data_IF_392101526336
#
_entry.id   IF_392101526336
#
_cell.length_a   1.000
_cell.length_b   1.000
_cell.length_c   1.000
_cell.angle_alpha   90.00
_cell.angle_beta   90.00
_cell.angle_gamma   90.00
#
_symmetry.space_group_name_H-M   'P 1'
#
loop_
_entity.id
_entity.type
_entity.pdbx_description
1 polymer ?
#
# COMPACT_ATOMS: atom_id res chain seq x y z
N UNK A 1 13.13 9.12 -13.10
CA UNK A 1 14.72 8.46 -12.87
C UNK A 1 14.54 8.19 -11.45
N UNK A 2 14.01 7.02 -10.58
CA UNK A 2 13.88 6.94 -9.33
C UNK A 2 14.99 6.44 -8.63
N UNK A 3 14.72 6.40 -7.40
CA UNK A 3 16.48 6.03 -6.42
C UNK A 3 15.56 4.29 -5.95
N UNK A 4 15.95 3.51 -5.85
CA UNK A 4 15.83 2.27 -5.52
C UNK A 4 16.33 1.76 -3.96
N UNK A 5 15.69 1.02 -2.95
CA UNK A 5 16.48 0.17 -1.85
C UNK A 5 16.19 -0.92 -2.14
N UNK A 6 17.14 -1.82 -2.48
CA UNK A 6 17.14 -3.40 -2.83
C UNK A 6 17.74 -3.80 -1.46
N UNK A 7 17.29 -4.82 -0.81
CA UNK A 7 17.66 -5.68 0.80
C UNK A 7 17.13 -7.19 0.07
N UNK A 8 18.44 -7.53 0.25
CA UNK A 8 18.44 -9.17 0.23
C UNK A 8 19.89 -9.72 0.59
N UNK A 9 19.23 -10.85 1.56
CA UNK A 9 20.53 -11.57 1.60
C UNK A 9 21.48 -12.29 0.32
N UNK A 10 20.99 -12.91 -0.35
CA UNK A 10 21.33 -13.18 -1.95
C UNK A 10 22.00 -11.48 -2.68
N UNK A 11 23.28 -11.51 -2.39
CA UNK A 11 23.92 -10.27 -2.72
C UNK A 11 23.71 -10.30 -4.20
N UNK A 12 24.01 -11.32 -4.99
CA UNK A 12 24.33 -11.75 -6.49
C UNK A 12 22.86 -11.34 -6.84
N UNK A 13 21.60 -12.11 -6.23
CA UNK A 13 20.09 -11.51 -7.05
C UNK A 13 19.73 -10.08 -6.84
N UNK A 14 19.98 -9.58 -5.89
CA UNK A 14 20.12 -8.22 -5.46
C UNK A 14 20.78 -7.04 -6.45
N UNK A 15 21.94 -7.39 -6.69
CA UNK A 15 22.65 -7.09 -7.96
C UNK A 15 22.66 -7.21 -9.03
N UNK A 16 21.87 -7.93 -9.79
CA UNK A 16 21.65 -8.26 -10.49
C UNK A 16 20.18 -7.67 -10.91
N UNK A 17 19.26 -6.88 -9.67
CA UNK A 17 18.56 -6.50 -10.15
C UNK A 17 18.57 -5.59 -10.30
N UNK A 18 19.75 -4.90 -9.31
CA UNK A 18 19.97 -3.29 -9.29
C UNK A 18 20.44 -2.85 -10.96
N UNK A 19 21.35 -3.81 -11.40
CA UNK A 19 21.54 -3.69 -13.14
C UNK A 19 20.62 -3.57 -13.93
N UNK A 20 19.59 -4.29 -13.82
CA UNK A 20 17.92 -4.25 -14.59
C UNK A 20 17.69 -3.04 -14.48
N UNK A 21 17.66 -2.20 -13.27
CA UNK A 21 16.86 -1.08 -13.04
C UNK A 21 18.19 0.02 -13.62
N UNK A 22 19.36 0.28 -13.05
CA UNK A 22 20.03 0.89 -13.66
C UNK A 22 20.05 1.23 -14.90
N UNK A 23 19.72 -0.53 -15.96
CA UNK A 23 19.95 0.05 -17.70
C UNK A 23 18.96 0.66 -17.83
N UNK A 24 17.43 0.58 -16.62
CA UNK A 24 16.27 1.49 -17.39
C UNK A 24 16.43 2.64 -16.71
N UNK A 25 17.50 3.47 -16.41
CA UNK A 25 17.71 4.81 -16.58
C UNK A 25 17.39 4.77 -14.66
N UNK A 26 17.44 4.11 -13.84
CA UNK A 26 17.37 4.17 -12.49
C UNK A 26 18.18 4.15 -11.23
N UNK A 27 18.36 4.64 -10.51
CA UNK A 27 19.74 4.19 -9.56
C UNK A 27 19.45 3.40 -8.67
N UNK A 28 20.34 2.55 -8.01
CA UNK A 28 20.04 1.60 -7.14
C UNK A 28 20.67 1.13 -5.77
N UNK A 29 20.23 1.35 -4.22
CA UNK A 29 21.47 0.67 -3.74
C UNK A 29 21.22 -0.39 -2.82
N UNK A 30 22.02 -1.38 -3.02
CA UNK A 30 21.96 -2.64 -2.57
C UNK A 30 22.93 -2.80 -1.15
N UNK A 31 21.62 -3.31 -0.29
CA UNK A 31 21.96 -3.75 0.79
C UNK A 31 21.78 -5.57 1.36
N UNK A 32 22.33 -6.23 2.48
CA UNK A 32 22.47 -7.24 2.74
C UNK A 32 21.38 -7.68 3.73
N UNK A 33 20.27 -6.85 4.74
CA UNK A 33 19.79 -6.74 5.79
C UNK A 33 19.06 -5.69 6.05
N UNK A 34 18.22 -5.51 6.78
CA UNK A 34 17.05 -4.93 7.08
C UNK A 34 17.99 -3.27 8.29
N UNK A 35 19.26 -3.71 9.14
CA UNK A 35 19.73 -3.10 9.83
C UNK A 35 20.36 -1.80 8.86
N UNK A 36 21.09 -2.40 7.74
CA UNK A 36 21.60 -1.23 6.87
C UNK A 36 20.87 -0.77 6.00
N UNK A 37 19.67 -1.29 5.43
CA UNK A 37 18.44 -0.73 5.01
C UNK A 37 18.11 0.70 5.89
N UNK A 38 17.81 0.23 6.74
CA UNK A 38 17.70 1.32 7.86
C UNK A 38 18.73 2.60 8.11
N UNK A 39 19.91 2.07 8.29
CA UNK A 39 20.77 3.22 7.61
C UNK A 39 20.59 3.75 7.00
N UNK A 40 20.72 3.16 5.54
CA UNK A 40 20.95 3.62 4.41
C UNK A 40 20.00 4.88 3.87
N UNK A 41 18.66 4.59 4.44
CA UNK A 41 17.12 5.33 4.40
C UNK A 41 17.59 6.78 5.74
N UNK A 42 18.36 6.53 6.58
CA UNK A 42 18.59 7.80 6.76
C UNK A 42 19.38 8.82 6.56
N UNK A 43 20.06 8.56 5.36
CA UNK A 43 21.15 9.31 4.35
C UNK A 43 20.44 9.80 3.44
N UNK A 44 19.48 8.71 2.88
CA UNK A 44 19.07 8.98 1.38
C UNK A 44 17.74 8.64 1.49
N UNK A 45 17.12 9.10 0.87
CA UNK A 45 15.69 9.15 0.22
C UNK A 45 15.56 8.16 -1.12
N UNK A 46 14.85 7.00 -0.34
CA UNK A 46 14.28 6.24 -1.85
C UNK A 46 12.51 6.49 -2.28
N UNK A 47 12.71 6.00 -3.09
CA UNK A 47 11.31 6.09 -3.97
C UNK A 47 10.71 4.83 -4.07
N UNK A 48 11.26 3.46 -4.00
CA UNK A 48 10.88 2.19 -3.96
C UNK A 48 11.85 1.27 -2.81
N UNK A 49 11.43 0.59 -2.20
CA UNK A 49 11.75 -0.62 -1.30
C UNK A 49 11.43 -1.60 -2.47
N UNK A 50 12.24 -2.38 -2.53
CA UNK A 50 12.46 -3.96 -3.11
C UNK A 50 12.94 -4.87 -1.65
N UNK A 51 12.54 -5.40 -1.07
CA UNK A 51 12.55 -6.29 0.26
C UNK A 51 12.72 -7.81 -0.07
N UNK A 52 13.66 -8.77 0.41
CA UNK A 52 13.45 -10.27 0.36
C UNK A 52 12.50 -10.30 1.78
N UNK A 53 11.63 -11.05 1.97
CA UNK A 53 10.47 -11.40 3.07
C UNK A 53 11.49 -11.81 4.43
N UNK A 54 12.39 -12.91 3.70
CA UNK A 54 12.85 -13.53 4.93
C UNK A 54 14.59 -13.09 5.15
N UNK A 55 15.32 -12.51 5.82
CA UNK A 55 16.14 -11.90 6.11
C UNK A 55 16.56 -12.02 7.34
N UNK A 56 17.77 -12.20 7.84
CA UNK A 56 18.28 -12.46 8.88
C UNK A 56 18.20 -11.11 10.00
N UNK A 57 17.79 -11.99 11.60
CA UNK A 57 17.21 -10.60 12.32
C UNK A 57 15.80 -9.98 12.01
N UNK A 58 15.33 -8.93 10.90
CA UNK A 58 14.11 -8.10 10.30
C UNK A 58 13.65 -9.01 9.14
N UNK A 59 12.38 -9.58 9.41
CA UNK A 59 11.81 -9.85 7.54
C UNK A 59 11.16 -8.76 7.26
N UNK A 60 11.14 -8.65 5.75
CA UNK A 60 10.55 -7.47 4.83
C UNK A 60 9.60 -6.83 5.04
N UNK A 61 8.72 -7.29 5.85
CA UNK A 61 7.50 -6.44 6.33
C UNK A 61 7.82 -5.86 7.53
N UNK A 62 8.86 -6.36 8.88
CA UNK A 62 9.33 -5.25 9.19
C UNK A 62 10.30 -4.39 9.10
N UNK A 63 11.01 -4.70 8.11
CA UNK A 63 11.70 -3.52 7.42
C UNK A 63 10.72 -2.67 6.78
N UNK A 64 9.90 -2.48 6.18
CA UNK A 64 8.93 -1.91 5.77
C UNK A 64 8.08 -0.86 6.74
N UNK A 65 7.80 -1.56 7.44
CA UNK A 65 6.57 -0.94 9.02
C UNK A 65 7.83 0.01 9.67
N UNK A 66 9.10 -0.36 9.70
CA UNK A 66 10.36 0.63 10.51
C UNK A 66 10.59 2.21 9.38
N UNK A 67 10.83 1.73 7.94
CA UNK A 67 11.07 2.67 7.27
C UNK A 67 9.88 3.72 6.96
N UNK A 68 8.57 3.07 7.20
CA UNK A 68 7.48 3.97 7.00
C UNK A 68 6.94 4.96 7.79
N UNK A 69 7.49 4.41 9.04
CA UNK A 69 7.58 5.69 10.11
C UNK A 69 8.46 6.72 9.96
N UNK A 70 9.32 6.57 9.26
CA UNK A 70 10.03 7.63 9.04
C UNK A 70 9.90 8.18 7.57
N UNK A 71 9.48 7.78 6.92
CA UNK A 71 9.14 7.87 5.07
C UNK A 71 7.97 7.53 5.01
N UNK A 72 6.51 8.27 5.10
CA UNK A 72 5.36 7.23 5.41
C UNK A 72 4.75 6.92 3.79
N UNK A 73 5.27 8.15 2.79
CA UNK A 73 5.33 8.04 1.19
C UNK A 73 5.93 6.54 0.16
N UNK A 74 6.83 5.69 1.37
CA UNK A 74 7.65 4.74 0.81
C UNK A 74 6.83 3.80 0.20
N UNK A 75 6.99 3.49 -1.45
CA UNK A 75 6.35 2.25 -1.78
C UNK A 75 7.26 1.13 -1.45
N UNK A 76 6.74 0.09 -1.22
CA UNK A 76 7.60 -1.84 -1.04
C UNK A 76 7.08 -2.39 -1.81
N UNK A 77 7.59 -2.87 -2.30
CA UNK A 77 7.49 -4.39 -2.84
C UNK A 77 8.06 -5.38 -2.00
N UNK A 78 7.49 -6.46 -1.89
CA UNK A 78 8.51 -7.55 -1.20
C UNK A 78 8.54 -9.01 -2.08
N UNK A 79 9.70 -9.62 -2.02
CA UNK A 79 10.11 -10.59 -3.09
C UNK A 79 10.31 -11.56 -1.87
N UNK A 80 10.02 -12.85 -2.70
CA UNK A 80 10.17 -14.21 -1.39
C UNK A 80 9.95 -15.37 -2.46
N UNK A 81 11.01 -16.58 -2.08
CA UNK A 81 10.91 -17.61 -2.75
C UNK A 81 9.66 -18.36 -2.22
N UNK A 82 9.16 -18.60 -1.26
CA UNK A 82 7.70 -18.97 -0.44
C UNK A 82 7.21 -18.85 0.38
N UNK A 83 6.14 -17.79 0.14
CA UNK A 83 5.00 -16.68 1.13
C UNK A 83 4.67 -18.16 1.88
N UNK A 84 4.71 -17.64 3.45
CA UNK A 84 3.79 -18.76 4.05
C UNK A 84 2.08 -17.66 4.10
N UNK A 85 1.56 -17.74 4.42
CA UNK A 85 -0.40 -17.26 4.56
C UNK A 85 -0.06 -16.29 5.42
N UNK A 86 0.58 -16.16 6.64
CA UNK A 86 0.73 -15.57 7.74
C UNK A 86 2.11 -14.14 7.82
N UNK A 87 3.12 -14.67 6.45
CA UNK A 87 3.49 -13.50 6.22
C UNK A 87 2.99 -12.44 4.73
N UNK A 88 2.05 -13.50 4.24
CA UNK A 88 1.71 -12.73 3.11
C UNK A 88 0.42 -11.56 3.78
N UNK A 89 -0.19 -12.25 4.62
CA UNK A 89 -1.03 -11.58 5.90
C UNK A 89 -0.31 -10.02 6.07
N UNK A 90 0.76 -10.27 6.75
CA UNK A 90 1.58 -8.79 7.61
C UNK A 90 2.02 -8.23 6.68
N UNK A 91 2.54 -8.91 5.34
CA UNK A 91 2.79 -7.86 4.03
C UNK A 91 1.64 -6.90 4.25
N UNK A 92 0.68 -7.78 3.94
CA UNK A 92 -0.60 -6.69 2.90
C UNK A 92 -1.14 -5.57 4.04
N UNK A 93 -1.29 -6.15 5.71
CA UNK A 93 -1.06 -5.14 6.46
C UNK A 93 -0.61 -3.97 6.59
N UNK A 94 0.90 -3.82 5.85
CA UNK A 94 1.55 -2.90 5.91
C UNK A 94 1.48 -2.41 4.51
N UNK A 95 0.15 -2.83 3.78
CA UNK A 95 0.07 -1.94 2.14
C UNK A 95 1.23 -1.91 1.43
N UNK A 96 2.01 -2.95 1.16
CA UNK A 96 3.04 -3.26 0.52
C UNK A 96 2.33 -3.04 -1.50
N UNK A 97 3.12 -2.75 -2.49
CA UNK A 97 2.60 -2.25 -3.83
C UNK A 97 2.10 -4.25 -4.00
N UNK A 98 3.26 -4.71 -3.92
CA UNK A 98 3.13 -6.51 -4.40
C UNK A 98 4.00 -7.02 -3.44
N UNK A 99 3.57 -8.26 -3.28
CA UNK A 99 4.46 -9.43 -3.11
C UNK A 99 4.45 -10.12 -4.49
N UNK A 100 6.18 -10.39 -5.00
CA UNK A 100 6.51 -11.32 -5.78
C UNK A 100 7.20 -12.34 -5.68
N UNK A 101 6.96 -13.56 -6.57
CA UNK A 101 7.63 -15.00 -6.03
C UNK A 101 9.29 -14.53 -6.57
N UNK A 102 9.88 -15.35 -6.13
CA UNK A 102 11.58 -15.38 -6.70
C UNK A 102 10.81 -17.21 -7.53
N UNK A 103 12.02 -16.72 -8.63
CA UNK A 103 12.70 -16.10 -9.16
C UNK A 103 11.72 -14.76 -9.74
N UNK A 104 12.00 -13.48 -9.82
CA UNK A 104 11.08 -12.56 -10.53
C UNK A 104 10.57 -12.30 -11.23
N UNK A 105 9.78 -12.05 -11.63
CA UNK A 105 9.25 -11.62 -13.29
C UNK A 105 9.75 -10.36 -13.53
N UNK A 106 10.66 -10.05 -14.16
CA UNK A 106 10.97 -8.63 -14.69
C UNK A 106 10.07 -7.94 -15.12
N UNK A 107 9.57 -8.50 -16.52
CA UNK A 107 8.63 -7.41 -16.79
C UNK A 107 7.43 -7.41 -15.64
N UNK A 108 6.96 -7.77 -15.03
CA UNK A 108 5.73 -7.54 -14.12
C UNK A 108 6.80 -6.56 -13.30
N UNK A 109 7.65 -6.88 -12.42
CA UNK A 109 8.22 -5.85 -11.30
C UNK A 109 8.59 -4.63 -12.63
N UNK A 110 8.55 -4.21 -13.28
CA UNK A 110 8.98 -2.86 -14.33
C UNK A 110 7.73 -2.52 -14.32
N UNK A 111 7.13 -3.07 -14.66
CA UNK A 111 5.24 -2.46 -14.36
C UNK A 111 5.03 -1.78 -13.64
N UNK A 112 4.65 -2.42 -12.64
CA UNK A 112 4.51 -2.27 -10.99
C UNK A 112 5.33 -0.62 -10.44
N UNK A 113 6.83 -0.94 -10.89
CA UNK A 113 7.99 0.45 -10.79
C UNK A 113 7.39 1.75 -11.32
N UNK A 114 7.29 1.24 -12.86
CA UNK A 114 6.78 2.59 -13.68
C UNK A 114 5.37 3.52 -12.77
N UNK A 115 4.48 1.88 -12.50
CA UNK A 115 3.28 3.27 -12.15
C UNK A 115 3.51 2.97 -10.00
N UNK A 116 4.25 2.78 -9.36
CA UNK A 116 4.48 2.93 -7.88
C UNK A 116 3.97 4.55 -8.05
N UNK A 117 3.05 5.17 -6.94
CA UNK A 117 2.82 5.90 -6.46
C UNK A 117 3.29 6.26 -4.93
N UNK A 118 4.24 7.08 -4.71
CA UNK A 118 4.52 7.67 -3.54
C UNK A 118 3.25 7.86 -3.02
N UNK A 119 3.26 8.21 -1.48
CA UNK A 119 2.03 8.68 -0.65
C UNK A 119 0.70 8.20 -1.37
N UNK A 120 0.70 7.05 -2.63
CA UNK A 120 -0.14 6.51 -2.77
C UNK A 120 -1.15 5.27 -1.76
N UNK A 121 -1.09 5.68 -0.56
CA UNK A 121 -1.65 4.37 0.35
C UNK A 121 -2.93 4.92 0.24
N UNK A 122 -3.99 3.76 -0.12
CA UNK A 122 -5.34 4.04 0.64
C UNK A 122 -5.81 2.63 1.18
N UNK A 123 -6.70 3.63 2.32
CA UNK A 123 -7.79 2.57 3.62
C UNK A 123 -8.93 2.17 2.55
N UNK A 124 -9.28 0.93 2.35
CA UNK A 124 -10.26 -0.31 2.04
C UNK A 124 -10.87 -0.98 3.31
N UNK A 125 -12.33 0.21 3.43
CA UNK A 125 -13.09 -0.47 4.40
C UNK A 125 -14.28 -0.84 4.02
N UNK A 126 -14.57 -2.42 3.54
CA UNK A 126 -15.05 -3.29 3.10
C UNK A 126 -15.30 -4.63 3.92
N UNK A 127 -16.23 -5.40 3.66
CA UNK A 127 -16.40 -6.82 4.42
C UNK A 127 -16.23 -7.66 3.31
N UNK A 128 -16.75 -7.35 2.51
CA UNK A 128 -17.24 -8.06 0.69
C UNK A 128 -15.66 -8.51 0.63
N UNK A 129 -15.17 -9.68 0.77
CA UNK A 129 -14.05 -10.38 0.37
C UNK A 129 -13.44 -9.61 -1.11
N UNK A 130 -14.54 -10.59 -2.19
CA UNK A 130 -14.57 -9.87 -3.87
C UNK A 130 -14.53 -8.97 -4.14
N UNK A 131 -15.29 -7.92 -3.50
CA UNK A 131 -15.08 -6.46 -3.76
C UNK A 131 -13.62 -6.36 -3.58
N UNK A 132 -13.72 -6.69 -2.05
CA UNK A 132 -12.33 -5.80 -1.75
C UNK A 132 -11.06 -6.56 -2.31
N UNK A 133 -11.10 -7.76 -2.96
CA UNK A 133 -9.75 -7.84 -3.81
C UNK A 133 -9.89 -7.10 -5.20
N UNK A 134 -11.01 -6.85 -6.15
CA UNK A 134 -11.19 -6.63 -6.91
C UNK A 134 -11.02 -5.09 -6.93
N UNK A 135 -11.09 -4.07 -5.83
CA UNK A 135 -10.96 -3.08 -5.89
C UNK A 135 -9.34 -3.09 -5.45
N UNK A 136 -8.88 -4.08 -4.51
CA UNK A 136 -7.23 -3.73 -4.24
C UNK A 136 -6.78 -3.72 -5.68
N UNK A 137 -6.99 -4.89 -6.43
CA UNK A 137 -6.37 -5.16 -7.93
C UNK A 137 -6.60 -3.82 -8.91
N UNK A 138 -7.59 -3.41 -9.18
CA UNK A 138 -7.68 -2.08 -9.82
C UNK A 138 -6.76 -1.03 -9.48
N UNK A 139 -6.61 -1.29 -7.63
CA UNK A 139 -6.03 0.41 -7.60
C UNK A 139 -4.38 0.15 -7.65
N UNK A 140 -4.00 -1.47 -7.61
CA UNK A 140 -2.45 -1.55 -7.73
C UNK A 140 -2.20 -0.91 -9.18
N UNK A 141 -3.35 -1.73 -10.15
CA UNK A 141 -2.85 -1.27 -11.77
C UNK A 141 -2.87 -0.01 -11.94
N UNK A 142 -3.09 0.75 -10.78
CA UNK A 142 -3.27 2.47 -11.35
C UNK A 142 -1.92 2.78 -10.08
N UNK A 143 -1.20 1.90 -9.67
CA UNK A 143 0.26 1.83 -8.92
C UNK A 143 -0.22 3.01 -7.39
N UNK A 144 -1.96 2.47 -7.15
CA UNK A 144 -1.62 2.85 -5.26
C UNK A 144 -1.91 1.85 -4.74
N UNK A 145 -1.70 1.55 -3.67
CA UNK A 145 -1.50 0.26 -2.46
C UNK A 145 -2.89 0.63 -1.48
N UNK A 146 -3.35 -0.95 -1.31
CA UNK A 146 -4.30 -0.88 -0.63
C UNK A 146 -4.16 -1.50 0.74
N UNK A 147 -4.46 -0.57 2.38
CA UNK A 147 -4.39 -1.71 3.30
C UNK A 147 -6.33 -1.94 3.64
N UNK A 148 -6.53 -3.22 4.05
CA UNK A 148 -8.01 -3.71 3.80
C UNK A 148 -8.74 -3.67 5.22
N UNK A 149 -9.76 -3.26 5.51
CA UNK A 149 -10.31 -3.25 7.05
C UNK A 149 -11.32 -3.82 6.67
N UNK A 150 -11.93 -5.25 7.29
CA UNK A 150 -13.12 -5.59 6.97
C UNK A 150 -14.57 -5.17 7.72
N UNK A 151 -13.63 -4.37 9.11
CA UNK A 151 -14.71 -4.56 10.20
C UNK A 151 -14.57 -3.11 10.88
N UNK A 152 -15.15 -2.42 11.82
CA UNK A 152 -14.75 -1.22 12.36
C UNK A 152 -13.99 -1.89 13.65
N UNK A 153 -13.79 -3.17 14.40
CA UNK A 153 -12.10 -3.42 15.04
C UNK A 153 -10.81 -3.14 13.94
N UNK A 154 -11.18 -3.73 12.80
CA UNK A 154 -9.72 -3.57 12.22
C UNK A 154 -9.71 -2.26 11.70
N UNK A 155 -9.98 -0.84 11.43
CA UNK A 155 -9.92 0.38 11.41
C UNK A 155 -9.55 0.24 12.60
N UNK A 156 -9.54 0.00 13.96
CA UNK A 156 -9.33 0.41 15.01
C UNK A 156 -8.09 0.07 15.35
N UNK A 157 -7.66 -1.20 14.83
CA UNK A 157 -6.13 -1.58 14.64
C UNK A 157 -5.47 -1.71 13.48
N UNK A 158 -5.88 -0.82 12.80
CA UNK A 158 -4.55 0.14 11.62
C UNK A 158 -3.62 0.75 12.64
N UNK A 159 -2.68 0.52 12.27
CA UNK A 159 -1.34 1.29 12.87
C UNK A 159 -0.45 2.08 12.07
N UNK A 160 0.48 3.34 12.85
CA UNK A 160 1.74 2.92 11.30
C UNK A 160 1.59 3.63 9.97
N UNK A 161 0.46 3.53 9.69
CA UNK A 161 0.14 3.98 8.39
C UNK A 161 -0.32 5.46 7.84
N UNK A 162 0.00 6.19 6.56
CA UNK A 162 -0.21 7.28 6.23
C UNK A 162 -1.91 7.33 4.91
N UNK A 163 -2.58 6.97 4.60
CA UNK A 163 -3.28 6.97 3.49
C UNK A 163 -3.80 8.26 3.01
N UNK A 164 -3.38 8.32 2.19
CA UNK A 164 -4.09 10.12 1.40
C UNK A 164 -5.44 9.45 1.15
N UNK A 165 -6.09 8.74 0.83
CA UNK A 165 -7.72 8.25 0.58
C UNK A 165 -8.41 7.34 1.71
N UNK A 166 -9.51 7.12 1.45
CA UNK A 166 -9.61 5.75 1.77
C UNK A 166 -11.17 5.56 1.30
N UNK A 167 -11.56 4.66 0.79
CA UNK A 167 -12.87 4.08 0.20
C UNK A 167 -13.47 3.03 1.30
N UNK A 168 -15.03 3.44 1.49
CA UNK A 168 -15.52 3.62 2.99
C UNK A 168 -16.58 2.50 2.73
N UNK A 169 -17.14 1.93 2.79
CA UNK A 169 -18.42 1.17 2.92
C UNK A 169 -18.97 1.66 4.41
N UNK A 170 -20.14 2.15 4.70
CA UNK A 170 -21.05 2.71 6.05
C UNK A 170 -21.59 1.50 6.27
N UNK A 171 -21.55 0.21 5.91
CA UNK A 171 -22.29 -0.77 6.83
C UNK A 171 -21.01 -2.22 6.40
N UNK A 172 -20.14 -2.28 7.53
CA UNK A 172 -19.05 -3.13 7.62
C UNK A 172 -19.50 -3.53 9.48
N UNK A 173 -19.33 -4.89 10.07
CA UNK A 173 -19.29 -5.39 11.10
C UNK A 173 -18.45 -4.62 12.06
N UNK A 174 -18.62 -4.65 13.68
CA UNK A 174 -18.32 -4.60 14.32
C UNK A 174 -18.63 -3.04 15.08
N UNK A 175 -19.73 -2.18 14.46
CA UNK A 175 -20.46 -0.89 14.44
C UNK A 175 -21.48 -0.66 14.37
N UNK A 176 -22.13 0.81 14.45
CA UNK A 176 -23.53 1.23 13.61
C UNK A 176 -23.24 1.55 12.69
N UNK A 177 -24.04 2.02 11.36
CA UNK A 177 -24.19 2.42 10.09
C UNK A 177 -22.82 3.68 10.12
N UNK A 178 -21.97 4.10 9.35
CA UNK A 178 -21.11 4.89 9.15
C UNK A 178 -20.08 4.90 10.40
N UNK A 179 -19.88 4.29 11.60
CA UNK A 179 -19.08 4.09 12.44
C UNK A 179 -17.40 3.66 11.96
N UNK A 180 -17.65 3.08 10.78
CA UNK A 180 -16.23 3.03 9.92
C UNK A 180 -15.68 3.85 9.69
N UNK A 181 -16.75 4.73 8.92
CA UNK A 181 -16.33 6.39 8.39
C UNK A 181 -15.52 7.12 9.76
N UNK A 182 -15.92 7.11 10.49
CA UNK A 182 -16.01 8.36 11.66
C UNK A 182 -14.47 7.53 12.42
N UNK A 183 -14.63 6.26 12.40
CA UNK A 183 -13.36 5.65 13.04
C UNK A 183 -12.16 6.10 11.97
N UNK A 184 -12.30 6.40 10.66
CA UNK A 184 -11.26 6.50 9.55
C UNK A 184 -10.66 8.12 9.65
N UNK A 185 -11.89 8.58 9.72
CA UNK A 185 -11.60 10.25 9.77
C UNK A 185 -10.99 10.56 10.89
N UNK A 186 -11.13 10.02 12.44
CA UNK A 186 -10.31 10.12 13.64
C UNK A 186 -9.16 9.71 13.61
N UNK A 187 -8.96 8.90 12.67
CA UNK A 187 -7.50 8.19 13.41
C UNK A 187 -6.77 8.61 11.99
N UNK A 188 -6.97 9.40 10.80
CA UNK A 188 -6.40 10.09 9.68
C UNK A 188 -7.04 10.76 9.76
N UNK A 189 -6.71 12.21 10.27
CA UNK A 189 -7.38 13.48 9.65
C UNK A 189 -7.34 14.04 8.71
N UNK A 190 -5.80 13.32 8.14
CA UNK A 190 -5.90 14.35 6.40
C UNK A 190 -5.84 13.66 5.21
N UNK A 191 -6.96 12.23 5.41
CA UNK A 191 -7.55 11.76 4.56
C UNK A 191 -8.75 12.14 3.92
N UNK A 192 -8.83 11.92 2.25
CA UNK A 192 -9.26 12.17 1.61
C UNK A 192 -10.58 10.94 1.77
N UNK A 193 -11.87 11.11 2.71
CA UNK A 193 -12.98 9.71 2.37
C UNK A 193 -13.66 9.93 1.47
N UNK A 194 -13.91 8.58 0.43
CA UNK A 194 -14.31 8.24 -0.10
C UNK A 194 -15.90 7.42 -0.12
N UNK A 195 -17.09 7.38 0.23
CA UNK A 195 -17.76 6.88 0.64
C UNK A 195 -18.63 6.02 -0.45
N UNK A 196 -18.37 4.49 -0.45
CA UNK A 196 -19.03 3.31 -1.05
C UNK A 196 -19.94 2.65 -0.53
N UNK A 197 -21.23 2.81 -1.35
CA UNK A 197 -22.29 1.76 -0.37
C UNK A 197 -23.62 2.11 -0.96
N UNK A 198 -24.63 0.67 -0.66
CA UNK A 198 -25.74 0.84 -0.97
C UNK A 198 -26.88 1.51 -0.52
N UNK A 199 -26.99 1.66 0.88
CA UNK A 199 -27.49 2.55 1.64
C UNK A 199 -26.93 4.21 1.46
N UNK A 200 -27.39 4.77 1.06
CA UNK A 200 -26.80 5.98 1.11
C UNK A 200 -27.54 7.09 2.29
N UNK A 201 -28.82 6.66 2.80
CA UNK A 201 -29.40 7.03 4.00
C UNK A 201 -29.10 7.34 5.30
N UNK A 202 -27.99 6.16 5.17
CA UNK A 202 -26.75 5.99 6.53
C UNK A 202 -25.55 7.30 6.53
N UNK A 203 -25.66 8.27 5.43
CA UNK A 203 -24.11 8.95 5.28
C UNK A 203 -25.05 9.77 6.28
N UNK A 204 -23.99 10.16 7.62
CA UNK A 204 -23.99 11.61 8.20
C UNK A 204 -24.26 12.41 7.33
N UNK A 205 -25.22 13.74 8.14
CA UNK A 205 -25.67 14.90 7.30
C UNK A 205 -24.78 15.69 7.39
N UNK A 206 -24.12 15.84 8.09
CA UNK A 206 -22.78 16.70 8.11
C UNK A 206 -21.39 15.99 7.41
N UNK A 207 -21.57 15.24 6.25
CA UNK A 207 -20.31 14.27 5.47
C UNK A 207 -20.21 15.35 4.11
N UNK A 208 -18.85 15.84 4.46
CA UNK A 208 -18.34 16.53 3.50
C UNK A 208 -17.05 15.97 2.78
N UNK A 209 -17.73 15.02 1.22
CA UNK A 209 -16.87 14.59 0.87
C UNK A 209 -17.57 13.69 -0.42
N UNK A 210 -16.89 13.13 -1.07
CA UNK A 210 -17.26 12.32 -1.99
C UNK A 210 -18.30 10.68 -2.48
N UNK A 211 -19.24 10.58 -2.55
CA UNK A 211 -19.88 9.37 -2.45
C UNK A 211 -20.18 8.77 -3.76
N UNK A 212 -20.02 7.54 -3.49
CA UNK A 212 -20.86 6.81 -4.86
C UNK A 212 -21.86 5.56 -4.42
N UNK A 213 -22.71 5.31 -5.04
CA UNK A 213 -23.82 3.85 -4.70
C UNK A 213 -23.29 2.55 -5.71
N UNK A 214 -23.60 1.63 -4.73
CA UNK A 214 -23.60 0.62 -5.02
C UNK A 214 -24.58 -0.06 -5.86
N UNK A 215 -24.26 -0.87 -7.32
CA UNK A 215 -23.50 -0.86 -8.06
C UNK A 215 -22.62 0.81 -8.48
N UNK A 216 -21.08 0.82 -8.79
CA UNK A 216 -20.59 2.07 -9.03
C UNK A 216 -20.17 1.44 -9.91
N UNK A 217 -19.75 2.96 -10.77
CA UNK A 217 -18.43 2.80 -11.83
C UNK A 217 -17.05 2.57 -11.58
N UNK A 218 -15.97 1.64 -10.98
CA UNK A 218 -14.54 1.38 -11.00
C UNK A 218 -14.15 2.62 -11.72
N UNK A 219 -13.63 3.06 -12.55
CA UNK A 219 -12.77 3.73 -13.41
C UNK A 219 -13.28 5.08 -13.14
N UNK A 220 -14.68 5.28 -12.43
CA UNK A 220 -14.85 6.92 -12.13
C UNK A 220 -14.12 6.99 -11.05
N UNK A 221 -14.37 6.28 -10.38
CA UNK A 221 -14.10 6.12 -8.57
C UNK A 221 -12.64 6.19 -8.80
N UNK A 222 -11.68 5.63 -9.20
CA UNK A 222 -10.39 5.09 -9.87
C UNK A 222 -9.62 6.51 -10.23
N UNK A 223 -10.41 7.14 -11.40
CA UNK A 223 -10.35 8.63 -11.91
C UNK A 223 -10.20 9.81 -10.68
N UNK A 224 -11.20 9.58 -9.95
CA UNK A 224 -11.78 10.52 -8.79
C UNK A 224 -10.32 10.60 -7.93
N UNK A 225 -9.64 9.27 -7.44
CA UNK A 225 -8.46 8.80 -6.78
C UNK A 225 -7.43 9.77 -7.10
N UNK A 226 -7.19 9.49 -8.64
CA UNK A 226 -5.71 10.14 -9.23
C UNK A 226 -6.33 11.15 -9.03
N UNK A 227 -7.30 12.19 -9.15
CA UNK A 227 -7.31 13.79 -9.06
C UNK A 227 -6.82 14.09 -7.83
N UNK A 228 -7.09 13.51 -6.71
CA UNK A 228 -7.02 13.45 -5.19
C UNK A 228 -5.74 13.54 -4.77
N UNK A 229 -5.11 12.56 -4.76
CA UNK A 229 -3.79 12.01 -4.98
C UNK A 229 -2.68 13.21 -6.10
N UNK A 230 -2.78 13.86 -7.16
CA UNK A 230 -2.19 14.45 -7.85
C UNK A 230 -1.85 15.60 -7.62
N UNK A 231 -3.39 16.63 -6.69
CA UNK A 231 -3.32 17.59 -5.79
C UNK A 231 -2.79 17.69 -4.62
N UNK A 232 -2.01 16.40 -4.34
CA UNK A 232 -1.12 16.35 -2.76
C UNK A 232 0.50 16.09 -3.40
N UNK A 233 0.57 16.30 -4.29
CA UNK A 233 2.24 15.72 -5.58
C UNK A 233 2.99 17.06 -5.56
#
# INVERSE_FOLDING_TARGET
>A
MGRFLLVDDNRAFAENLAEILEDAGHSATVVDGGEAALQAAREVRYDVLITDMRMAGMSGAALVHHLRQRDPGLAAIIVTAHPGEAELARARAEGVLAVLPKPVPVPALMTLLTRARRDGLVVLVEDDVHLADNLTEVLRERGFTAVVARSVPDVVGLESIHPFAALVDLRVPGGPDGEALRRVQERFPGTTPFVVTAYPAALPADFEGRWVRKPFDTGALLAALELVHGERA
#
